data_IF_755239848151
#
_entry.id   IF_755239848151
#
_cell.length_a   1.000
_cell.length_b   1.000
_cell.length_c   1.000
_cell.angle_alpha   90.00
_cell.angle_beta   90.00
_cell.angle_gamma   90.00
#
_symmetry.space_group_name_H-M   'P 1'
#
loop_
_entity.id
_entity.type
_entity.pdbx_description
1 polymer ?
#
# COMPACT_ATOMS: atom_id res chain seq x y z
N UNK A 1 29.46 30.82 10.38
CA UNK A 1 28.65 29.83 10.11
C UNK A 1 28.07 30.41 11.17
N UNK A 2 26.49 30.52 11.48
CA UNK A 2 25.08 31.04 12.27
C UNK A 2 25.64 29.97 13.54
N UNK A 3 25.28 29.79 14.91
CA UNK A 3 24.86 28.96 15.41
C UNK A 3 23.56 28.65 14.99
N UNK A 4 23.13 27.57 14.47
CA UNK A 4 21.32 27.40 14.06
C UNK A 4 21.30 26.59 15.34
N UNK A 5 20.29 27.30 16.13
CA UNK A 5 19.75 25.96 17.31
C UNK A 5 18.99 24.75 16.62
N UNK A 6 19.20 23.78 17.46
CA UNK A 6 18.60 22.54 17.43
C UNK A 6 16.91 22.63 16.58
N UNK A 7 16.39 23.69 17.27
CA UNK A 7 15.19 23.55 16.43
C UNK A 7 15.25 24.14 14.96
N UNK A 8 16.51 24.68 14.99
CA UNK A 8 15.83 25.34 13.93
C UNK A 8 16.43 24.07 12.35
N UNK A 9 17.33 23.83 13.00
CA UNK A 9 17.56 22.52 12.03
C UNK A 9 16.35 21.44 12.03
N UNK A 10 15.86 21.30 12.90
CA UNK A 10 14.44 20.38 12.35
C UNK A 10 13.80 20.85 12.05
N UNK A 11 13.24 22.27 11.97
CA UNK A 11 12.27 22.95 11.42
C UNK A 11 12.64 23.03 9.92
N UNK A 12 13.83 23.03 9.06
CA UNK A 12 14.75 23.44 8.24
C UNK A 12 14.28 22.15 7.42
N UNK A 13 14.10 20.95 8.11
CA UNK A 13 14.87 19.76 7.75
C UNK A 13 13.03 18.99 7.41
N UNK A 14 12.42 19.57 8.15
CA UNK A 14 10.36 19.21 8.22
C UNK A 14 9.55 19.91 7.09
N UNK A 15 10.42 21.20 6.70
CA UNK A 15 10.06 21.99 6.03
C UNK A 15 10.43 20.75 4.30
N UNK A 16 11.51 20.94 4.41
CA UNK A 16 12.26 19.88 3.38
C UNK A 16 11.24 18.80 3.18
N UNK A 17 11.06 17.99 3.76
CA UNK A 17 9.89 17.13 3.74
C UNK A 17 8.76 16.88 3.66
N UNK A 18 7.69 18.45 3.90
CA UNK A 18 6.96 18.87 3.48
C UNK A 18 6.71 19.20 1.76
N UNK A 19 7.62 19.97 1.31
CA UNK A 19 7.57 21.15 0.58
C UNK A 19 7.85 19.63 -1.02
N UNK A 20 8.59 18.54 -0.52
CA UNK A 20 8.95 17.77 -1.31
C UNK A 20 7.06 16.92 -1.73
N UNK A 21 6.74 16.58 -0.49
CA UNK A 21 5.47 16.06 -0.53
C UNK A 21 4.42 16.55 -1.26
N UNK A 22 4.32 17.90 -1.14
CA UNK A 22 3.46 18.40 -1.66
C UNK A 22 3.55 18.69 -3.62
N UNK A 23 4.68 19.28 -3.54
CA UNK A 23 5.11 18.95 -4.73
C UNK A 23 5.25 18.43 -5.96
N UNK A 24 5.77 17.11 -5.43
CA UNK A 24 5.96 16.22 -6.60
C UNK A 24 4.90 15.38 -6.54
N UNK A 25 4.73 14.77 -8.03
CA UNK A 25 3.38 13.91 -8.20
C UNK A 25 4.11 12.54 -7.43
N UNK A 26 5.29 12.12 -7.69
CA UNK A 26 5.51 10.59 -7.90
C UNK A 26 5.80 10.09 -6.13
N UNK A 27 6.32 10.98 -5.03
CA UNK A 27 6.13 10.91 -4.07
C UNK A 27 4.54 10.70 -3.49
N UNK A 28 3.89 11.71 -3.96
CA UNK A 28 2.81 10.99 -3.34
C UNK A 28 1.65 10.31 -3.90
N UNK A 29 1.88 9.92 -5.36
CA UNK A 29 2.11 7.98 -5.41
C UNK A 29 2.28 7.00 -4.37
N UNK A 30 3.75 7.04 -4.10
CA UNK A 30 4.49 6.57 -3.75
C UNK A 30 3.91 6.42 -2.19
N UNK A 31 3.50 7.88 -1.27
CA UNK A 31 2.90 7.87 -0.31
C UNK A 31 1.65 7.01 -0.16
N UNK A 32 1.23 7.44 -1.15
CA UNK A 32 -0.49 6.41 -1.41
C UNK A 32 -0.74 5.04 -1.00
N UNK A 33 0.45 4.38 -2.15
CA UNK A 33 1.13 3.05 -2.88
C UNK A 33 1.44 2.10 -1.35
N UNK A 34 2.24 2.84 -0.73
CA UNK A 34 3.03 2.88 1.16
C UNK A 34 1.85 2.77 1.88
N UNK A 35 1.36 3.35 1.94
CA UNK A 35 0.13 3.69 2.88
C UNK A 35 -0.99 2.66 2.57
N UNK A 36 -1.35 2.30 1.87
CA UNK A 36 -2.50 1.39 1.30
C UNK A 36 -1.85 -0.12 1.34
N UNK A 37 -0.23 -0.35 0.94
CA UNK A 37 0.24 -1.53 1.30
C UNK A 37 0.10 -2.06 3.31
N UNK A 38 0.54 -0.60 3.97
CA UNK A 38 0.93 -0.70 5.33
C UNK A 38 -0.31 -1.10 6.11
N UNK A 39 -1.90 -0.39 5.56
CA UNK A 39 -2.82 -0.75 6.00
C UNK A 39 -3.51 -1.69 5.75
N UNK A 40 -3.35 -2.75 4.70
CA UNK A 40 -3.12 -3.94 4.38
C UNK A 40 -2.55 -4.98 4.97
N UNK A 41 -1.50 -4.57 5.72
CA UNK A 41 -0.45 -5.18 6.57
C UNK A 41 -1.03 -5.70 7.79
N UNK A 42 -1.38 -4.04 8.31
CA UNK A 42 -2.46 -4.11 9.63
C UNK A 42 -3.61 -4.91 9.70
N UNK A 43 -4.23 -5.14 8.53
CA UNK A 43 -5.24 -5.38 8.62
C UNK A 43 -5.53 -7.07 8.23
N UNK A 44 -4.30 -7.80 7.75
CA UNK A 44 -4.21 -9.02 7.84
C UNK A 44 -3.03 -9.40 9.20
N UNK A 45 -2.94 -9.01 10.31
CA UNK A 45 -2.84 -9.11 11.61
C UNK A 45 -1.23 -10.41 11.42
N UNK A 46 -0.34 -9.47 10.29
CA UNK A 46 0.79 -10.20 9.68
C UNK A 46 1.83 -10.07 11.19
N UNK A 47 2.85 -10.96 11.52
CA UNK A 47 4.16 -10.67 12.43
C UNK A 47 4.26 -9.54 12.39
N UNK A 48 4.76 -8.37 13.26
CA UNK A 48 5.42 -7.85 13.99
C UNK A 48 6.79 -7.43 13.11
N UNK A 49 7.61 -8.78 13.23
CA UNK A 49 8.92 -8.52 12.12
C UNK A 49 8.43 -8.12 10.90
N UNK A 50 7.33 -9.18 10.28
CA UNK A 50 6.95 -8.72 8.72
C UNK A 50 6.15 -7.38 8.64
N UNK A 51 6.01 -6.95 9.63
CA UNK A 51 5.07 -5.33 9.54
C UNK A 51 6.20 -4.27 9.95
N UNK A 52 7.32 -4.63 10.42
CA UNK A 52 8.72 -3.78 10.60
C UNK A 52 9.19 -3.86 9.26
N UNK A 53 9.47 -4.81 8.32
CA UNK A 53 9.97 -4.93 7.25
C UNK A 53 9.44 -4.52 6.14
N UNK A 54 8.14 -4.33 6.13
CA UNK A 54 7.20 -3.58 5.23
C UNK A 54 7.55 -2.11 5.35
N UNK A 55 7.18 -1.67 6.60
CA UNK A 55 7.44 -0.51 7.13
C UNK A 55 8.57 0.21 6.46
N UNK A 56 10.11 -0.90 6.59
CA UNK A 56 11.10 -0.06 6.49
C UNK A 56 11.13 -0.13 4.77
N UNK A 57 10.79 -0.78 3.93
CA UNK A 57 10.83 -0.76 2.16
C UNK A 57 10.07 -0.15 2.05
N UNK A 58 8.66 -0.09 2.73
CA UNK A 58 7.95 1.32 1.90
C UNK A 58 8.77 2.73 2.24
N UNK A 59 9.85 3.09 3.55
CA UNK A 59 9.72 4.29 3.75
C UNK A 59 11.36 4.50 2.88
N UNK A 60 11.96 3.23 2.31
CA UNK A 60 13.17 3.39 1.51
C UNK A 60 12.91 3.68 -0.17
N UNK A 61 11.46 3.81 0.03
CA UNK A 61 10.87 4.12 -1.53
C UNK A 61 10.89 5.47 -1.56
N UNK A 62 10.18 6.15 -0.48
CA UNK A 62 10.27 7.52 -0.64
C UNK A 62 11.29 8.47 -0.27
N UNK A 63 12.15 7.86 0.89
CA UNK A 63 13.73 8.42 0.95
C UNK A 63 14.13 8.24 -0.19
N UNK A 64 14.45 7.77 -1.31
CA UNK A 64 15.25 6.98 -2.60
C UNK A 64 14.67 8.49 -3.20
N UNK A 65 13.48 8.38 -3.55
CA UNK A 65 12.92 9.10 -4.61
C UNK A 65 12.97 10.72 -3.97
N UNK A 66 12.86 10.72 -2.43
CA UNK A 66 13.29 12.77 -2.29
C UNK A 66 15.30 12.44 -2.11
N UNK A 67 15.80 11.86 -2.47
CA UNK A 67 17.16 11.74 -2.50
C UNK A 67 17.19 12.18 -4.42
N UNK A 68 16.35 11.17 -5.02
CA UNK A 68 16.37 11.12 -6.56
C UNK A 68 16.10 12.63 -7.08
N UNK A 69 15.03 13.48 -6.32
CA UNK A 69 15.25 14.73 -6.36
C UNK A 69 15.81 15.78 -6.05
N UNK A 70 16.17 15.49 -5.34
CA UNK A 70 17.48 16.55 -4.73
C UNK A 70 18.58 16.13 -5.19
N UNK A 71 19.29 15.37 -6.25
CA UNK A 71 19.87 14.88 -7.13
C UNK A 71 19.99 15.71 -8.00
N UNK A 72 18.62 15.87 -9.09
CA UNK A 72 18.38 16.29 -10.00
C UNK A 72 18.24 18.02 -9.79
N UNK A 73 17.74 18.31 -9.00
CA UNK A 73 18.12 19.83 -8.48
C UNK A 73 19.45 20.16 -8.23
N UNK A 74 19.92 19.11 -7.65
CA UNK A 74 22.44 19.20 -7.74
C UNK A 74 22.25 19.31 -8.50
N UNK A 75 21.87 18.29 -9.72
CA UNK A 75 22.81 18.56 -11.33
C UNK A 75 22.23 19.56 -12.29
N UNK A 76 21.46 19.54 -12.29
CA UNK A 76 20.48 20.94 -12.68
C UNK A 76 21.26 22.54 -12.71
N UNK A 77 21.57 22.52 -11.04
CA UNK A 77 22.14 23.56 -10.41
C UNK A 77 23.89 23.79 -11.01
N UNK A 78 24.61 22.44 -11.13
CA UNK A 78 25.99 22.05 -11.72
C UNK A 78 26.14 22.54 -13.43
N UNK A 79 25.12 21.91 -14.02
CA UNK A 79 24.61 21.85 -15.18
C UNK A 79 23.89 22.08 -15.82
N UNK A 80 23.57 23.78 -15.56
CA UNK A 80 22.03 24.35 -16.18
C UNK A 80 22.18 24.36 -17.66
N UNK A 81 22.61 23.69 -18.29
CA UNK A 81 23.02 23.90 -19.90
C UNK A 81 22.99 21.90 -19.98
N UNK A 82 22.04 21.96 -21.28
CA UNK A 82 22.16 20.08 -21.72
C UNK A 82 23.22 19.68 -21.92
N UNK A 83 23.85 18.93 -21.17
CA UNK A 83 25.13 17.90 -20.65
C UNK A 83 24.59 16.31 -20.83
N UNK A 84 25.05 15.90 -21.76
CA UNK A 84 24.74 14.36 -21.92
C UNK A 84 25.17 13.41 -20.60
N UNK A 85 26.28 13.73 -19.76
CA UNK A 85 26.84 13.48 -18.76
C UNK A 85 25.79 13.02 -17.66
N UNK A 86 25.36 15.04 -17.52
CA UNK A 86 24.20 15.27 -16.39
C UNK A 86 23.21 14.51 -16.64
N UNK A 87 22.57 14.03 -17.69
CA UNK A 87 21.36 13.10 -18.28
C UNK A 87 21.63 11.56 -17.91
N UNK A 88 22.70 11.64 -17.60
CA UNK A 88 23.07 10.08 -17.38
C UNK A 88 22.96 9.93 -16.26
N UNK A 89 23.52 10.70 -15.34
CA UNK A 89 23.36 10.69 -13.43
C UNK A 89 21.96 10.41 -13.38
N UNK A 90 21.27 11.45 -13.84
CA UNK A 90 19.77 11.66 -13.67
C UNK A 90 19.01 10.49 -13.64
N UNK A 91 19.38 9.62 -15.21
CA UNK A 91 18.58 8.55 -15.77
C UNK A 91 19.35 7.04 -14.51
N UNK A 92 20.52 7.17 -13.60
CA UNK A 92 21.06 6.23 -13.18
C UNK A 92 20.53 6.71 -11.94
N UNK A 93 19.79 7.36 -11.52
CA UNK A 93 19.07 8.03 -9.86
C UNK A 93 17.83 7.52 -10.15
N UNK A 94 17.15 7.46 -11.45
CA UNK A 94 16.00 7.19 -11.77
C UNK A 94 15.43 5.82 -11.41
N UNK A 95 16.69 5.04 -12.07
CA UNK A 95 17.08 3.57 -12.13
C UNK A 95 16.80 2.85 -10.56
N UNK A 96 17.95 3.72 -10.13
CA UNK A 96 17.98 3.48 -8.47
C UNK A 96 16.59 3.52 -7.20
N UNK A 97 15.68 4.28 -7.50
CA UNK A 97 14.60 4.06 -7.27
C UNK A 97 13.60 3.17 -7.82
N UNK A 98 13.48 3.20 -9.17
CA UNK A 98 12.90 1.78 -10.03
C UNK A 98 13.03 0.95 -9.15
N UNK A 99 14.32 0.50 -9.11
CA UNK A 99 14.92 -1.65 -8.23
C UNK A 99 14.19 -0.83 -6.93
N UNK A 100 14.47 -0.07 -6.02
CA UNK A 100 13.61 0.04 -4.70
C UNK A 100 12.22 -0.45 -5.04
N UNK A 101 11.58 0.31 -5.97
CA UNK A 101 9.84 -0.07 -5.93
C UNK A 101 9.75 -1.04 -6.30
N UNK A 102 10.82 -2.13 -7.02
CA UNK A 102 10.51 -3.68 -7.36
C UNK A 102 10.94 -4.11 -6.35
N UNK A 103 11.98 -3.81 -5.82
CA UNK A 103 11.83 -4.64 -3.90
C UNK A 103 11.09 -4.80 -3.09
N UNK A 104 10.58 -3.80 -2.95
CA UNK A 104 9.33 -3.54 -2.20
C UNK A 104 8.25 -4.38 -2.77
N UNK A 105 7.76 -3.60 -3.74
CA UNK A 105 6.84 -4.75 -4.26
C UNK A 105 6.96 -6.62 -4.51
N UNK A 106 8.55 -7.14 -4.65
CA UNK A 106 8.15 -7.91 -4.27
C UNK A 106 8.40 -8.47 -2.64
N UNK A 107 9.51 -8.10 -1.62
CA UNK A 107 9.21 -7.75 -0.20
C UNK A 107 7.64 -8.08 0.03
N UNK A 108 6.57 -7.06 -0.15
CA UNK A 108 5.53 -6.93 -0.07
C UNK A 108 4.74 -8.00 -0.26
N UNK A 109 4.48 -8.56 -1.48
CA UNK A 109 4.13 -9.47 -2.05
C UNK A 109 4.34 -10.89 -1.16
N UNK A 110 5.55 -11.31 -1.27
CA UNK A 110 6.39 -12.32 -0.38
C UNK A 110 5.12 -12.56 1.05
N UNK A 111 5.40 -11.70 1.47
CA UNK A 111 4.94 -11.28 3.10
C UNK A 111 3.16 -11.51 3.13
N UNK A 112 3.04 -10.68 2.11
CA UNK A 112 1.83 -10.46 2.21
C UNK A 112 0.22 -11.97 1.68
N UNK A 113 1.00 -12.30 0.65
CA UNK A 113 1.06 -13.43 -0.01
C UNK A 113 -0.16 -14.38 0.38
N UNK A 114 0.24 -15.26 1.54
CA UNK A 114 -0.49 -16.44 2.50
C UNK A 114 -1.51 -15.71 3.26
N UNK A 115 -1.37 -15.18 4.26
CA UNK A 115 -2.63 -14.18 4.72
C UNK A 115 -3.34 -13.31 3.94
N UNK A 116 -3.25 -12.55 2.80
CA UNK A 116 -4.33 -12.72 1.76
C UNK A 116 -4.74 -13.71 1.53
N UNK A 117 -4.31 -14.80 0.52
CA UNK A 117 -4.81 -16.16 0.37
C UNK A 117 -6.09 -16.46 1.70
N UNK A 118 -5.71 -16.84 2.90
CA UNK A 118 -6.08 -17.10 4.32
C UNK A 118 -7.77 -15.98 4.11
N UNK A 119 -7.60 -14.73 4.38
CA UNK A 119 -8.67 -13.90 4.43
C UNK A 119 -9.73 -14.17 3.30
N UNK A 120 -9.15 -13.63 2.21
CA UNK A 120 -10.16 -14.13 1.13
C UNK A 120 -10.67 -15.76 1.10
N UNK A 121 -10.23 -16.68 1.67
CA UNK A 121 -10.97 -17.86 1.88
C UNK A 121 -11.95 -18.02 2.58
N UNK A 122 -11.96 -17.20 4.31
CA UNK A 122 -12.60 -16.80 4.94
C UNK A 122 -13.78 -16.34 4.69
N UNK A 123 -13.39 -15.23 3.77
CA UNK A 123 -14.54 -14.12 3.64
C UNK A 123 -15.13 -15.23 2.63
N UNK A 124 -15.07 -15.93 1.79
CA UNK A 124 -16.01 -17.13 0.90
C UNK A 124 -16.59 -17.71 1.58
N UNK A 125 -15.94 -18.49 2.28
CA UNK A 125 -16.93 -19.35 3.02
C UNK A 125 -17.70 -19.21 3.78
N UNK A 126 -17.36 -17.71 4.53
CA UNK A 126 -18.85 -16.97 5.06
C UNK A 126 -20.10 -16.57 4.48
N UNK A 127 -19.99 -16.18 3.29
CA UNK A 127 -20.94 -15.65 2.25
C UNK A 127 -21.76 -16.82 1.62
N UNK A 128 -20.92 -18.23 1.47
CA UNK A 128 -21.48 -19.10 0.92
C UNK A 128 -22.01 -20.08 2.12
N UNK A 129 -21.78 -19.75 3.07
CA UNK A 129 -22.64 -20.54 4.88
C UNK A 129 -23.80 -19.27 4.64
N UNK A 130 -23.66 -18.36 4.44
CA UNK A 130 -24.74 -17.15 4.78
C UNK A 130 -25.97 -17.72 3.23
N UNK A 131 -25.30 -18.00 1.79
CA UNK A 131 -26.27 -18.27 0.98
C UNK A 131 -27.39 -19.44 1.52
N UNK A 132 -26.24 -20.94 2.15
CA UNK A 132 -26.78 -22.19 2.51
C UNK A 132 -28.12 -21.81 3.46
N UNK A 133 -27.55 -21.04 4.23
CA UNK A 133 -28.79 -20.88 5.46
C UNK A 133 -30.26 -20.32 4.68
N UNK A 134 -30.14 -19.26 3.73
CA UNK A 134 -31.07 -18.54 3.19
C UNK A 134 -32.02 -20.20 2.19
N UNK A 135 -31.01 -20.83 1.53
CA UNK A 135 -31.64 -21.86 1.22
C UNK A 135 -32.32 -22.78 2.01
N UNK A 136 -31.80 -23.04 3.02
CA UNK A 136 -32.58 -23.90 3.79
C UNK A 136 -33.59 -23.32 4.55
N UNK A 137 -34.23 -22.25 4.87
CA UNK A 137 -34.99 -21.54 5.11
C UNK A 137 -35.97 -21.47 3.86
N UNK A 138 -36.04 -21.00 3.04
CA UNK A 138 -36.32 -21.20 2.03
C UNK A 138 -37.10 -22.64 1.93
N UNK A 139 -36.47 -24.00 1.90
CA UNK A 139 -37.04 -24.91 1.94
C UNK A 139 -37.81 -25.50 2.63
N UNK A 140 -37.83 -25.25 4.01
CA UNK A 140 -38.30 -25.46 4.71
C UNK A 140 -39.62 -24.43 4.98
N UNK A 141 -39.81 -23.21 4.71
CA UNK A 141 -40.76 -22.64 4.36
C UNK A 141 -42.12 -23.08 3.34
N UNK A 142 -41.45 -23.76 1.78
CA UNK A 142 -42.22 -24.33 0.83
C UNK A 142 -42.81 -25.19 1.74
N UNK A 143 -42.04 -26.19 2.64
CA UNK A 143 -42.70 -27.60 2.78
C UNK A 143 -43.81 -27.02 3.44
N UNK A 144 -43.90 -26.41 4.65
CA UNK A 144 -44.89 -25.68 5.79
C UNK A 144 -45.53 -25.34 4.69
N UNK A 145 -46.00 -25.02 4.11
CA UNK A 145 -47.25 -24.33 2.64
C UNK A 145 -47.54 -25.48 2.01
N UNK A 146 -46.75 -26.51 1.86
CA UNK A 146 -47.30 -27.78 0.97
C UNK A 146 -48.39 -28.49 2.05
N UNK A 147 -47.77 -28.38 3.29
CA UNK A 147 -48.65 -29.04 4.47
C UNK A 147 -49.51 -28.62 4.93
N UNK A 148 -49.63 -27.20 4.99
CA UNK A 148 -50.70 -26.28 4.89
C UNK A 148 -52.31 -26.88 4.23
N UNK A 149 -51.72 -26.73 2.71
CA UNK A 149 -52.54 -27.03 1.60
C UNK A 149 -53.15 -28.20 1.42
N UNK A 150 -52.36 -29.65 2.10
CA UNK A 150 -52.53 -30.25 2.21
C UNK A 150 -53.96 -30.68 2.98
N UNK A 151 -53.44 -30.37 4.37
CA UNK A 151 -54.68 -29.94 5.86
C UNK A 151 -55.75 -29.36 4.98
N UNK A 152 -55.90 -27.99 4.42
CA UNK A 152 -56.89 -27.66 3.86
C UNK A 152 -57.72 -28.64 3.10
N UNK A 153 -57.06 -29.74 1.92
CA UNK A 153 -57.80 -29.92 0.99
C UNK A 153 -58.34 -31.45 1.43
N UNK A 154 -57.77 -32.37 2.73
CA UNK A 154 -58.42 -33.06 2.96
C UNK A 154 -59.29 -32.97 4.47
N UNK A 155 -59.89 -31.57 5.00
CA UNK A 155 -60.89 -31.69 5.70
C UNK A 155 -62.28 -31.07 4.78
#
# INVERSE_FOLDING_TARGET
MTRISFIDSVLCASRGIINSISKERNIKIQILLCSLIIFFSLLLEISKTSLITIIVVCFLVIILEMFNKGFEKLVDFVSPEYNKEAGRIKDIMAGVVLLTFIMTAIVSFLILYNPFIHFISQISKNIFFLFSLISLIFLVSIMIIIKLIKDKITK
#
